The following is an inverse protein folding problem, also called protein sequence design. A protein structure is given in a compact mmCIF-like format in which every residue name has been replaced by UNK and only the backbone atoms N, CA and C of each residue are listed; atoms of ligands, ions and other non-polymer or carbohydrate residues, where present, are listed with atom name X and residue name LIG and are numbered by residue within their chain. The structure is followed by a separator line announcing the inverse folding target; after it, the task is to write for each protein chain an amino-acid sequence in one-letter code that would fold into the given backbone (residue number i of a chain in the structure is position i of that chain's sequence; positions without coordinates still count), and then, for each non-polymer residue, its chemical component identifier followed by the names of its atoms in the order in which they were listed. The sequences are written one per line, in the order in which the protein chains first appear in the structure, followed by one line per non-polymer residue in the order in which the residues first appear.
data_IF_493467200863
#
_entry.id   IF_493467200863
#
_cell.length_a   1.000
_cell.length_b   1.000
_cell.length_c   1.000
_cell.angle_alpha   90.00
_cell.angle_beta   90.00
_cell.angle_gamma   90.00
#
_symmetry.space_group_name_H-M   'P 1'
#
loop_
_entity.id
_entity.type
_entity.pdbx_description
1 polymer ?
#
# COMPACT_ATOMS: atom_id res chain seq x y z
N UNK A 1 -3.06 -2.28 33.86
CA UNK A 1 -3.17 -0.88 33.29
C UNK A 1 -1.58 -0.31 33.72
N UNK A 2 -0.99 -0.23 32.43
CA UNK A 2 0.84 0.40 32.81
C UNK A 2 0.53 1.66 32.63
N UNK A 3 0.97 2.16 34.08
CA UNK A 3 0.40 3.72 34.63
C UNK A 3 2.35 4.76 34.10
N UNK A 4 2.26 5.40 32.68
CA UNK A 4 3.32 5.37 32.35
C UNK A 4 4.03 6.46 33.17
N UNK A 5 5.31 6.49 33.17
CA UNK A 5 6.21 7.42 34.22
C UNK A 5 6.18 8.43 33.83
N UNK A 6 6.51 9.33 35.37
CA UNK A 6 6.06 10.77 35.52
C UNK A 6 7.43 11.33 34.03
N UNK A 7 8.06 11.14 33.70
CA UNK A 7 9.12 11.45 33.11
C UNK A 7 8.41 11.24 30.93
N UNK A 8 7.83 10.09 31.33
CA UNK A 8 7.44 9.67 30.04
C UNK A 8 5.70 10.45 29.76
N UNK A 9 5.10 10.72 30.29
CA UNK A 9 4.20 12.40 30.74
C UNK A 9 4.91 13.51 30.14
N UNK A 10 5.91 13.56 31.19
CA UNK A 10 5.97 15.68 30.69
C UNK A 10 6.67 15.56 28.71
N UNK A 11 7.46 13.91 28.47
CA UNK A 11 7.60 14.15 27.24
C UNK A 11 6.68 14.33 25.95
N UNK A 12 5.37 13.44 26.90
CA UNK A 12 4.41 13.69 25.42
C UNK A 12 3.62 15.09 25.62
N UNK A 13 3.88 15.23 27.18
CA UNK A 13 2.87 17.01 27.19
C UNK A 13 3.53 18.03 26.22
N UNK A 14 4.97 17.75 26.42
CA UNK A 14 6.02 18.90 25.81
C UNK A 14 5.96 18.23 24.07
N UNK A 15 5.91 17.44 23.81
CA UNK A 15 4.94 16.93 22.34
C UNK A 15 4.05 18.02 21.90
N UNK A 16 2.67 17.56 22.51
CA UNK A 16 1.84 18.29 22.37
C UNK A 16 1.74 19.57 22.07
N UNK A 17 2.50 20.39 22.96
CA UNK A 17 2.82 21.15 22.65
C UNK A 17 3.04 22.10 21.91
N UNK A 18 4.38 21.51 20.94
CA UNK A 18 4.75 21.59 19.44
C UNK A 18 3.59 21.27 18.65
N UNK A 19 2.81 22.56 18.12
CA UNK A 19 1.12 21.98 17.25
C UNK A 19 1.78 21.29 16.00
N UNK A 20 2.77 22.30 15.10
CA UNK A 20 3.32 21.75 14.08
C UNK A 20 3.64 20.36 14.02
N UNK A 21 4.54 19.43 14.99
CA UNK A 21 4.99 18.27 15.06
C UNK A 21 3.81 17.51 15.52
N UNK A 22 2.96 18.00 16.16
CA UNK A 22 2.11 17.10 16.63
C UNK A 22 0.88 16.99 15.62
N UNK A 23 0.06 17.48 14.81
CA UNK A 23 -0.49 17.50 13.52
C UNK A 23 -0.18 17.00 12.58
N UNK A 24 1.24 17.10 12.32
CA UNK A 24 1.98 16.16 11.23
C UNK A 24 1.95 14.88 11.63
N UNK A 25 2.15 14.51 13.06
CA UNK A 25 2.31 12.86 13.25
C UNK A 25 0.82 12.03 13.00
N UNK A 26 -0.46 13.13 13.63
CA UNK A 26 -1.71 12.65 13.66
C UNK A 26 -2.20 12.34 11.90
N UNK A 27 -1.89 13.45 11.12
CA UNK A 27 -1.70 13.34 10.02
C UNK A 27 -1.19 11.97 9.56
N UNK A 28 -0.20 11.39 9.65
CA UNK A 28 0.96 10.64 9.60
C UNK A 28 0.00 9.52 10.12
N UNK A 29 -0.32 9.32 11.02
CA UNK A 29 -0.83 8.07 11.75
C UNK A 29 -2.12 7.59 11.43
N UNK A 30 -3.52 8.79 10.78
CA UNK A 30 -4.75 8.44 10.38
C UNK A 30 -4.17 8.51 8.77
N UNK A 31 -3.27 8.68 7.97
CA UNK A 31 -2.84 8.34 6.65
C UNK A 31 -2.58 6.87 6.78
N UNK A 32 -2.03 6.51 7.89
CA UNK A 32 -1.51 4.87 8.07
C UNK A 32 -2.47 3.76 8.32
N UNK A 33 -3.67 4.10 9.10
CA UNK A 33 -4.40 3.84 9.68
C UNK A 33 -6.19 3.78 8.56
N UNK A 34 -5.65 4.76 7.56
CA UNK A 34 -6.31 4.63 6.47
C UNK A 34 -6.09 3.38 5.33
N UNK A 35 -4.75 3.53 5.40
CA UNK A 35 -4.34 2.62 4.14
C UNK A 35 -4.48 1.29 4.94
N UNK A 36 -4.19 0.74 6.18
CA UNK A 36 -3.89 -0.46 7.15
C UNK A 36 -5.26 -0.72 6.58
N UNK A 37 -6.41 -0.28 6.60
CA UNK A 37 -7.64 -0.61 6.16
C UNK A 37 -8.38 -0.66 5.19
N UNK A 38 -7.55 0.08 4.22
CA UNK A 38 -8.02 0.74 2.89
C UNK A 38 -8.96 -0.94 2.09
N UNK A 39 -8.26 -1.99 2.58
CA UNK A 39 -8.83 -3.11 2.00
C UNK A 39 -10.21 -3.34 1.96
N UNK A 40 -11.24 -2.36 2.90
CA UNK A 40 -12.45 -2.35 3.43
C UNK A 40 -13.04 -1.00 2.19
N UNK A 41 -12.26 -0.56 1.71
CA UNK A 41 -12.85 0.66 0.80
C UNK A 41 -12.21 0.78 -0.80
N UNK A 42 -10.92 0.09 -0.79
CA UNK A 42 -10.66 -0.25 -2.27
C UNK A 42 -10.23 -1.62 -2.43
N UNK A 43 -11.04 -2.53 -2.91
CA UNK A 43 -10.54 -3.98 -3.15
C UNK A 43 -11.15 -4.54 -4.40
N UNK A 44 -10.39 -5.32 -5.47
CA UNK A 44 -11.52 -6.29 -6.24
C UNK A 44 -12.30 -7.46 -6.19
N UNK A 45 -12.12 -7.37 -4.56
CA UNK A 45 -12.84 -8.56 -3.67
C UNK A 45 -13.88 -8.15 -3.11
N UNK A 46 -15.68 -8.77 -3.22
CA UNK A 46 -16.36 -9.06 -2.05
C UNK A 46 -15.94 -8.63 -0.89
N UNK A 47 -16.65 -7.60 -0.20
CA UNK A 47 -16.48 -7.63 1.35
C UNK A 47 -17.41 -8.95 1.99
N UNK A 48 -18.72 -8.76 1.49
CA UNK A 48 -19.34 -10.22 1.70
C UNK A 48 -20.55 -10.64 0.76
N UNK A 49 -20.51 -12.06 0.25
CA UNK A 49 -21.25 -12.69 -0.61
C UNK A 49 -22.23 -13.85 0.07
N UNK A 50 -23.42 -13.31 -0.10
CA UNK A 50 -24.63 -14.47 0.29
C UNK A 50 -24.93 -14.95 -1.00
N UNK A 51 -24.76 -16.34 -1.09
CA UNK A 51 -25.03 -17.70 -1.88
C UNK A 51 -26.14 -18.56 -1.00
N UNK A 52 -26.82 -18.75 -1.97
CA UNK A 52 -27.98 -19.93 -1.12
C UNK A 52 -27.59 -20.35 0.24
N UNK A 53 -28.04 -18.49 0.92
CA UNK A 53 -28.35 -18.97 2.13
C UNK A 53 -26.53 -19.02 3.27
N UNK A 54 -25.64 -19.33 3.08
CA UNK A 54 -24.25 -19.62 3.34
C UNK A 54 -23.60 -17.89 2.88
N UNK A 55 -22.89 -17.42 4.03
CA UNK A 55 -22.09 -16.04 3.96
C UNK A 55 -20.58 -16.07 3.44
N UNK A 56 -20.00 -15.87 2.73
CA UNK A 56 -18.33 -16.00 2.06
C UNK A 56 -18.23 -14.87 2.78
N UNK A 57 -16.58 -14.46 2.93
CA UNK A 57 -15.97 -13.61 3.43
C UNK A 57 -14.81 -13.29 2.21
N UNK A 58 -15.10 -12.90 0.87
CA UNK A 58 -13.84 -12.98 0.05
C UNK A 58 -12.32 -12.13 0.17
N UNK A 59 -12.65 -11.06 0.78
CA UNK A 59 -11.67 -10.45 1.22
C UNK A 59 -10.79 -10.57 2.22
N UNK A 60 -11.17 -11.27 3.35
CA UNK A 60 -10.34 -11.78 4.60
C UNK A 60 -10.52 -13.19 4.62
N UNK A 61 -10.63 -13.69 3.43
CA UNK A 61 -10.85 -15.24 3.13
C UNK A 61 -10.05 -15.79 2.44
N UNK A 62 -10.21 -17.61 1.81
CA UNK A 62 -9.30 -18.16 1.47
C UNK A 62 -9.76 -17.45 -0.40
N UNK A 63 -9.06 -18.37 -1.69
CA UNK A 63 -9.30 -17.97 -2.73
C UNK A 63 -10.87 -18.64 -2.86
N UNK A 64 -11.54 -17.74 -3.97
CA UNK A 64 -12.99 -18.67 -4.42
C UNK A 64 -12.66 -18.85 -5.61
N UNK A 65 -12.97 -19.64 -6.68
CA UNK A 65 -13.19 -19.91 -8.11
C UNK A 65 -14.66 -19.48 -8.03
N UNK A 66 -14.64 -19.39 -9.58
CA UNK A 66 -16.21 -19.25 -9.61
C UNK A 66 -17.13 -19.98 -9.62
N UNK A 67 -16.92 -21.68 -9.71
CA UNK A 67 -17.49 -22.60 -9.94
C UNK A 67 -17.92 -22.67 -8.07
N UNK A 68 -17.16 -21.81 -7.28
CA UNK A 68 -18.57 -21.77 -5.98
C UNK A 68 -19.60 -21.45 -5.82
N UNK A 69 -19.53 -20.52 -6.63
CA UNK A 69 -20.81 -19.51 -6.79
C UNK A 69 -21.67 -19.28 -8.52
N UNK A 70 -21.56 -21.42 -8.67
CA UNK A 70 -22.50 -21.25 -10.27
C UNK A 70 -21.70 -21.33 -11.45
N UNK A 71 -20.25 -20.28 -11.30
CA UNK A 71 -19.75 -19.97 -12.95
C UNK A 71 -19.07 -20.94 -13.41
N UNK A 72 -19.09 -21.01 -14.73
CA UNK A 72 -18.44 -22.14 -15.47
C UNK A 72 -16.64 -21.66 -15.56
N UNK A 73 -16.07 -21.44 -14.68
CA UNK A 73 -14.54 -21.45 -14.21
C UNK A 73 -13.82 -21.38 -12.81
N UNK A 74 -12.62 -22.04 -13.18
CA UNK A 74 -12.19 -22.07 -11.64
C UNK A 74 -11.02 -21.02 -11.58
N UNK A 75 -10.98 -19.57 -12.22
CA UNK A 75 -10.00 -18.74 -11.93
C UNK A 75 -10.74 -18.08 -10.90
N UNK A 76 -10.17 -17.21 -10.18
CA UNK A 76 -10.90 -15.96 -8.83
C UNK A 76 -12.39 -15.47 -9.75
N UNK A 77 -13.35 -15.53 -8.72
CA UNK A 77 -14.41 -14.71 -8.77
C UNK A 77 -14.34 -13.30 -9.51
N UNK A 78 -14.95 -12.88 -10.39
CA UNK A 78 -15.20 -11.30 -10.85
C UNK A 78 -16.54 -11.05 -10.00
N UNK A 79 -16.71 -10.62 -8.23
CA UNK A 79 -17.49 -10.17 -7.94
C UNK A 79 -18.38 -9.28 -8.69
N UNK A 80 -17.98 -8.56 -9.47
CA UNK A 80 -18.32 -7.62 -9.72
C UNK A 80 -19.89 -7.90 -10.78
N UNK A 81 -19.67 -9.14 -11.58
CA UNK A 81 -20.10 -10.11 -12.32
C UNK A 81 -21.03 -10.77 -11.96
N UNK A 82 -20.41 -11.32 -10.58
CA UNK A 82 -21.19 -11.99 -9.69
C UNK A 82 -22.48 -11.23 -8.93
N UNK A 83 -22.51 -9.81 -8.95
CA UNK A 83 -23.49 -9.22 -8.50
C UNK A 83 -24.80 -8.77 -9.91
N UNK A 84 -24.30 -8.43 -10.44
CA UNK A 84 -25.00 -7.69 -12.21
C UNK A 84 -25.43 -9.27 -12.08
N UNK A 85 -25.05 -10.41 -12.17
CA UNK A 85 -25.70 -11.48 -12.64
C UNK A 85 -26.69 -12.01 -11.47
N UNK A 86 -26.53 -11.56 -9.88
CA UNK A 86 -27.59 -12.29 -8.69
C UNK A 86 -28.42 -10.96 -8.83
N UNK A 87 -28.77 -9.95 -9.63
CA UNK A 87 -29.34 -8.98 -9.70
C UNK A 87 -30.15 -9.18 -10.81
N UNK A 88 -30.03 -9.67 -11.71
CA UNK A 88 -30.39 -10.85 -12.63
C UNK A 88 -31.53 -11.44 -12.44
N UNK A 89 -30.97 -12.51 -11.94
CA UNK A 89 -31.77 -13.60 -11.30
C UNK A 89 -32.54 -13.43 -10.54
N UNK A 90 -32.61 -12.34 -9.01
CA UNK A 90 -33.00 -11.89 -8.47
C UNK A 90 -33.85 -13.47 -7.19
N UNK A 91 -33.13 -14.62 -6.89
CA UNK A 91 -32.82 -15.26 -6.45
C UNK A 91 -32.39 -15.38 -4.64
N UNK A 92 -32.55 -13.98 -4.51
CA UNK A 92 -32.61 -13.30 -2.99
C UNK A 92 -30.94 -13.49 -2.68
N UNK A 93 -29.89 -13.72 -3.78
CA UNK A 93 -27.89 -14.01 -3.04
C UNK A 93 -28.15 -12.41 -3.47
N UNK A 94 -26.71 -12.04 -3.24
CA UNK A 94 -26.32 -10.78 -3.09
C UNK A 94 -24.78 -10.81 -2.72
N UNK A 95 -24.26 -9.57 -3.20
CA UNK A 95 -22.94 -9.00 -2.95
C UNK A 95 -22.58 -7.36 -2.38
N UNK A 96 -21.80 -7.81 -1.45
CA UNK A 96 -21.55 -6.17 -1.14
C UNK A 96 -20.27 -5.73 -1.29
N UNK A 97 -19.78 -4.88 -2.32
CA UNK A 97 -18.40 -4.51 -2.86
C UNK A 97 -18.17 -3.25 -1.82
N UNK A 98 -16.85 -3.30 -2.21
CA UNK A 98 -16.22 -2.00 -1.42
C UNK A 98 -16.29 -1.08 -2.44
N UNK A 99 -16.27 0.62 -1.83
CA UNK A 99 -17.01 2.08 -2.52
C UNK A 99 -15.91 1.74 -3.82
N UNK A 100 -14.71 1.59 -4.06
CA UNK A 100 -13.97 1.32 -5.21
C UNK A 100 -13.32 -0.17 -5.27
N UNK A 101 -14.34 -0.94 -6.75
CA UNK A 101 -14.26 -2.54 -6.18
C UNK A 101 -13.53 -2.89 -7.48
N UNK A 102 -12.16 -2.13 -7.34
CA UNK A 102 -10.78 -2.23 -8.28
C UNK A 102 -9.84 -2.41 -7.65
N UNK A 103 -9.60 -3.67 -8.88
CA UNK A 103 -7.71 -3.25 -8.25
C UNK A 103 -6.60 -2.64 -8.95
N UNK A 104 -5.58 -2.22 -8.87
CA UNK A 104 -4.50 -1.86 -9.40
C UNK A 104 -4.23 -1.80 -10.35
N UNK A 105 -3.90 -3.31 -10.31
CA UNK A 105 -3.44 -4.39 -11.97
C UNK A 105 -4.28 -4.47 -12.70
N UNK A 106 -5.69 -4.13 -12.38
CA UNK A 106 -6.87 -4.87 -13.02
C UNK A 106 -7.18 -4.04 -14.61
N UNK A 107 -7.19 -4.04 -15.81
CA UNK A 107 -7.45 -3.85 -17.12
C UNK A 107 -9.18 -3.95 -17.12
N UNK A 108 -9.58 -2.18 -16.62
CA UNK A 108 -11.24 -2.31 -17.04
C UNK A 108 -11.83 -1.56 -18.42
N UNK A 109 -11.57 -2.78 -19.77
CA UNK A 109 -11.58 -1.93 -20.83
C UNK A 109 -12.97 -2.44 -21.33
N UNK A 110 -14.05 -1.18 -21.20
CA UNK A 110 -15.04 -1.02 -21.68
C UNK A 110 -14.96 -1.46 -23.73
N UNK A 111 -16.05 -2.58 -23.89
CA UNK A 111 -15.64 -3.54 -25.00
C UNK A 111 -14.24 -3.83 -25.36
N UNK A 112 -13.47 -4.34 -24.84
CA UNK A 112 -12.27 -4.62 -24.94
C UNK A 112 -11.55 -3.51 -25.63
N UNK A 113 -11.45 -2.28 -25.59
CA UNK A 113 -10.94 -1.05 -25.91
C UNK A 113 -10.42 -0.76 -24.83
N UNK A 114 -8.87 -0.71 -24.87
CA UNK A 114 -8.02 0.28 -23.80
C UNK A 114 -8.22 2.15 -24.16
N UNK A 115 -8.79 2.81 -23.75
CA UNK A 115 -8.35 4.22 -23.51
C UNK A 115 -8.79 4.20 -21.86
N UNK A 116 -8.39 6.14 -21.99
CA UNK A 116 -9.00 6.81 -20.69
C UNK A 116 -10.71 6.71 -20.46
N UNK A 117 -10.61 6.66 -18.97
CA UNK A 117 -12.57 7.06 -19.05
C UNK A 117 -11.94 8.63 -18.00
N UNK A 118 -13.21 8.84 -18.20
CA UNK A 118 -13.22 10.35 -17.30
C UNK A 118 -14.03 10.01 -15.91
N UNK A 119 -13.22 10.71 -14.83
CA UNK A 119 -14.24 10.29 -13.32
C UNK A 119 -15.70 10.50 -13.57
N UNK A 120 -16.49 8.81 -12.76
CA UNK A 120 -17.57 8.62 -12.78
C UNK A 120 -18.14 7.88 -11.90
N UNK A 121 -19.14 8.33 -11.41
CA UNK A 121 -19.90 7.31 -9.92
C UNK A 121 -20.44 6.65 -10.45
N UNK A 122 -20.74 6.78 -11.30
CA UNK A 122 -21.74 5.59 -11.96
C UNK A 122 -20.88 4.04 -12.15
N UNK A 123 -19.64 4.21 -12.42
CA UNK A 123 -18.85 3.00 -13.24
C UNK A 123 -17.68 3.07 -11.61
N UNK A 124 -18.03 3.88 -10.73
CA UNK A 124 -16.98 3.87 -9.85
C UNK A 124 -15.88 4.20 -9.52
N UNK A 125 -15.41 4.97 -11.02
CA UNK A 125 -14.12 5.27 -11.32
C UNK A 125 -13.81 6.46 -10.83
N UNK A 126 -13.91 6.93 -9.46
CA UNK A 126 -14.28 8.44 -9.13
C UNK A 126 -12.76 9.05 -9.34
N UNK A 127 -12.13 8.69 -9.51
CA UNK A 127 -10.67 9.39 -10.62
C UNK A 127 -10.33 9.25 -11.53
N UNK A 128 -11.04 8.38 -11.92
CA UNK A 128 -11.45 8.04 -13.96
C UNK A 128 -9.92 6.67 -14.23
N UNK A 129 -9.82 6.52 -15.55
CA UNK A 129 -8.73 5.22 -15.54
C UNK A 129 -7.56 5.87 -16.41
N UNK A 130 -6.48 5.00 -16.27
CA UNK A 130 -5.40 5.67 -16.85
C UNK A 130 -5.36 5.02 -18.87
N UNK A 131 -4.95 5.51 -19.30
CA UNK A 131 -4.92 4.40 -20.62
C UNK A 131 -4.72 3.38 -20.98
N UNK A 132 -4.42 2.57 -19.92
CA UNK A 132 -4.65 1.01 -19.54
C UNK A 132 -5.78 0.64 -19.47
N UNK A 133 -7.42 1.69 -18.84
CA UNK A 133 -8.22 1.48 -18.59
C UNK A 133 -7.61 0.80 -16.94
N UNK A 134 -6.89 0.95 -16.29
CA UNK A 134 -6.53 0.63 -14.98
C UNK A 134 -7.14 1.78 -13.70
N UNK A 135 -8.22 1.82 -12.53
CA UNK A 135 -8.53 2.75 -11.82
C UNK A 135 -7.35 3.61 -11.18
N UNK A 136 -7.60 4.61 -11.54
CA UNK A 136 -6.58 5.80 -10.92
C UNK A 136 -6.50 5.77 -9.62
N UNK A 137 -7.52 6.07 -8.94
CA UNK A 137 -7.91 5.83 -7.14
C UNK A 137 -7.15 4.42 -6.53
N UNK A 138 -7.64 3.66 -7.15
CA UNK A 138 -6.90 2.08 -6.62
C UNK A 138 -5.37 2.54 -6.64
N UNK A 139 -4.65 2.50 -7.86
CA UNK A 139 -3.52 2.80 -7.95
C UNK A 139 -2.84 3.89 -7.27
N UNK A 140 -3.21 4.99 -7.00
CA UNK A 140 -3.08 5.72 -5.71
C UNK A 140 -3.02 5.54 -4.85
N UNK A 141 -3.94 4.86 -3.67
CA UNK A 141 -3.98 4.14 -2.63
C UNK A 141 -3.00 2.73 -2.46
N UNK A 142 -2.87 1.89 -3.20
CA UNK A 142 -2.11 0.94 -3.33
C UNK A 142 -0.45 1.50 -3.15
N UNK A 143 -0.22 2.09 -4.10
CA UNK A 143 0.86 2.83 -4.61
C UNK A 143 1.48 3.68 -3.43
N UNK A 144 0.35 4.33 -2.60
CA UNK A 144 0.89 5.38 -1.54
C UNK A 144 1.39 4.18 0.11
N UNK A 145 0.55 3.03 -0.32
CA UNK A 145 0.41 2.04 0.82
C UNK A 145 1.74 1.34 0.96
N UNK A 146 2.35 1.22 -0.90
CA UNK A 146 3.70 1.27 -1.16
C UNK A 146 4.64 1.65 -0.77
N UNK A 147 4.95 2.80 -0.81
CA UNK A 147 5.60 4.41 -0.59
C UNK A 147 5.87 4.26 0.27
N UNK A 148 4.95 4.46 1.44
CA UNK A 148 4.89 4.58 3.32
C UNK A 148 5.59 3.46 3.29
N UNK A 149 5.09 2.07 3.32
CA UNK A 149 6.18 1.07 4.08
C UNK A 149 7.69 0.97 3.35
N UNK A 150 7.91 1.46 2.11
CA UNK A 150 8.99 1.58 2.04
C UNK A 150 9.72 3.01 2.63
N UNK A 151 9.51 3.27 3.08
CA UNK A 151 9.81 4.73 3.54
C UNK A 151 10.37 4.48 5.23
N UNK A 152 8.67 3.65 6.16
CA UNK A 152 9.45 3.48 6.75
C UNK A 152 10.41 2.61 7.54
N UNK A 153 10.49 1.43 6.36
CA UNK A 153 11.23 0.10 6.44
C UNK A 153 12.87 0.91 5.66
N UNK A 154 13.17 1.46 4.97
CA UNK A 154 14.26 2.12 4.82
C UNK A 154 14.39 2.93 5.69
N UNK A 155 13.95 3.79 6.58
CA UNK A 155 14.38 4.78 7.57
C UNK A 155 14.87 4.57 8.71
N UNK A 156 14.15 2.94 8.96
CA UNK A 156 14.14 2.39 10.03
C UNK A 156 16.03 2.34 10.19
N UNK A 157 15.77 0.80 8.72
CA UNK A 157 17.24 0.60 8.24
C UNK A 157 18.34 1.50 8.49
N UNK A 158 18.34 3.11 7.58
CA UNK A 158 19.10 3.72 8.14
C UNK A 158 19.40 4.14 8.99
N UNK A 159 18.55 4.82 9.92
CA UNK A 159 18.43 4.54 11.49
C UNK A 159 19.51 3.55 12.12
N UNK A 160 19.04 2.61 12.16
CA UNK A 160 19.81 1.46 12.89
C UNK A 160 21.03 1.19 12.41
N UNK A 161 21.38 1.35 11.03
CA UNK A 161 22.98 1.43 10.65
C UNK A 161 23.97 2.60 11.01
N UNK A 162 23.08 3.63 10.56
CA UNK A 162 23.50 4.93 10.75
C UNK A 162 24.09 5.26 12.68
N UNK A 163 23.36 4.73 13.48
CA UNK A 163 23.27 4.50 14.82
C UNK A 163 24.18 3.92 15.07
N UNK A 164 24.69 2.66 14.64
CA UNK A 164 25.37 1.73 15.00
C UNK A 164 26.78 2.01 14.96
N UNK A 165 27.26 2.81 13.34
CA UNK A 165 28.32 2.75 12.92
C UNK A 165 28.58 4.05 13.62
N UNK A 166 27.87 4.67 13.77
CA UNK A 166 28.36 6.24 14.54
C UNK A 166 28.83 6.04 16.14
N UNK A 167 27.94 5.09 16.90
CA UNK A 167 28.13 4.54 18.44
C UNK A 167 29.72 3.91 18.32
N UNK A 168 29.72 2.88 17.40
CA UNK A 168 31.72 2.31 17.15
C UNK A 168 32.46 3.15 16.71
N UNK A 169 32.21 4.65 16.18
CA UNK A 169 33.23 5.56 15.83
C UNK A 169 33.15 6.53 16.62
N UNK A 170 32.07 6.77 17.90
CA UNK A 170 31.88 7.08 19.02
C UNK A 170 32.99 6.47 19.82
N UNK A 171 32.92 5.42 20.29
CA UNK A 171 33.38 4.09 21.05
C UNK A 171 35.12 4.26 20.96
N UNK A 172 35.42 3.56 19.42
CA UNK A 172 36.87 3.14 19.33
C UNK A 172 37.37 4.80 19.17
N UNK A 173 37.13 6.04 18.59
CA UNK A 173 37.91 7.21 18.01
C UNK A 173 38.78 7.12 17.10
N UNK A 174 39.74 7.73 17.81
CA UNK A 174 41.16 7.71 17.25
C UNK A 174 40.96 7.25 15.30
N UNK A 175 42.05 6.75 15.37
CA UNK A 175 42.26 6.49 13.79
C UNK A 175 40.99 5.58 13.01
N UNK A 176 40.29 4.66 14.13
CA UNK A 176 39.34 4.11 13.44
C UNK A 176 38.10 5.02 13.05
N UNK A 177 37.72 6.38 13.83
CA UNK A 177 37.00 7.63 13.42
C UNK A 177 36.90 8.05 12.12
N UNK A 178 38.53 7.98 11.76
CA UNK A 178 39.18 9.22 10.85
C UNK A 178 38.77 8.11 9.86
N UNK A 179 39.15 7.09 9.62
CA UNK A 179 39.43 5.99 8.13
C UNK A 179 37.71 6.12 8.20
N UNK A 180 36.48 5.53 9.30
CA UNK A 180 35.51 5.71 8.90
C UNK A 180 34.91 6.89 8.35
N UNK A 181 35.36 8.48 8.96
CA UNK A 181 34.88 9.34 8.32
C UNK A 181 35.45 9.51 6.65
N UNK A 182 36.73 9.37 6.57
CA UNK A 182 37.48 9.56 5.46
C UNK A 182 35.79 8.02 4.08
N UNK A 183 35.48 7.04 4.22
CA UNK A 183 34.76 6.00 3.77
C UNK A 183 33.79 7.20 3.39
N UNK A 184 33.18 7.22 4.23
CA UNK A 184 31.85 8.08 4.19
C UNK A 184 31.93 9.15 3.37
N UNK A 185 33.37 10.05 3.84
CA UNK A 185 33.10 11.52 2.91
C UNK A 185 32.90 10.94 1.29
N UNK A 186 34.31 9.87 0.92
CA UNK A 186 34.51 9.41 -0.69
C UNK A 186 33.09 9.06 -1.39
N UNK A 187 32.37 8.26 -0.40
CA UNK A 187 30.54 7.78 -0.64
C UNK A 187 29.65 8.96 -0.73
N UNK A 188 29.83 9.80 -0.18
CA UNK A 188 28.92 10.86 0.02
C UNK A 188 29.36 11.66 -1.13
N UNK A 189 30.22 11.67 -1.71
CA UNK A 189 30.63 12.42 -2.91
C UNK A 189 30.10 11.61 -4.36
N UNK A 190 30.01 10.63 -4.52
CA UNK A 190 29.88 9.75 -5.52
C UNK A 190 28.26 10.42 -5.62
N UNK A 191 28.03 11.09 -6.84
CA UNK A 191 26.23 11.57 -7.71
C UNK A 191 25.16 10.08 -7.43
N UNK A 192 24.38 10.32 -6.92
CA UNK A 192 23.65 9.23 -6.05
C UNK A 192 23.04 8.53 -7.82
N UNK A 193 22.71 9.52 -8.93
CA UNK A 193 22.25 9.18 -9.77
C UNK A 193 22.77 8.30 -10.83
N UNK A 194 24.49 8.72 -10.51
CA UNK A 194 25.31 7.79 -11.61
C UNK A 194 25.37 6.77 -11.03
N UNK A 195 25.38 6.35 -9.74
CA UNK A 195 25.26 5.12 -8.71
C UNK A 195 24.16 4.30 -9.52
N UNK A 196 23.11 4.69 -9.42
CA UNK A 196 22.08 4.05 -9.88
C UNK A 196 22.10 3.65 -11.29
N UNK A 197 22.64 4.35 -12.35
CA UNK A 197 22.47 4.14 -13.78
C UNK A 197 23.34 2.72 -13.84
N UNK A 198 24.46 3.07 -13.19
CA UNK A 198 25.43 2.07 -13.18
C UNK A 198 25.20 0.75 -12.85
N UNK A 199 24.21 0.88 -11.31
CA UNK A 199 23.92 -0.56 -10.69
C UNK A 199 22.67 -1.08 -11.61
N UNK A 200 21.82 -0.46 -12.29
CA UNK A 200 20.84 -0.74 -13.55
C UNK A 200 21.39 -1.53 -14.38
N UNK A 201 23.12 -0.77 -15.18
CA UNK A 201 23.23 -1.23 -16.30
C UNK A 201 24.10 -2.78 -15.99
N UNK A 202 24.06 -3.03 -14.79
CA UNK A 202 25.07 -4.34 -14.28
C UNK A 202 24.22 -5.70 -14.06
N UNK A 203 22.60 -4.94 -13.70
CA UNK A 203 21.45 -6.22 -13.52
C UNK A 203 20.67 -6.70 -14.40
N UNK A 204 21.31 -7.92 -14.81
CA UNK A 204 20.56 -8.42 -16.40
C UNK A 204 19.20 -8.44 -16.55
N UNK A 205 18.61 -8.32 -17.63
CA UNK A 205 17.46 -8.18 -17.77
C UNK A 205 16.49 -9.15 -17.58
N UNK A 206 17.06 -10.35 -17.10
CA UNK A 206 15.93 -11.47 -16.68
C UNK A 206 15.43 -10.89 -15.73
N UNK A 207 15.77 -10.37 -14.52
CA UNK A 207 15.13 -9.32 -13.45
C UNK A 207 14.38 -8.44 -13.23
N UNK A 208 14.38 -7.98 -14.58
CA UNK A 208 13.31 -7.15 -14.23
C UNK A 208 12.10 -7.74 -14.63
#
# INVERSE_FOLDING_TARGET
MFALTPQTQKKLRRFRQIKRGYYSFLILVGLSALLACGELLINSRALVVSYQGELYFPTYGDFHPGTDFGLDYDYETNYRDLQARFDEADEGNWVLLPLVPYNPYENNAAGGVFRPQPPSAASQHYLGTDTTSRDILARLFYGTRIALLFALGFTLSVYLIGIAIGCAMGYFGGVFDLVLQRVIEIWSNVPFLYMVIIIFSVIPSTVA
#
